data_IF_681555863449
#
_entry.id   IF_681555863449
#
_cell.length_a   1.000
_cell.length_b   1.000
_cell.length_c   1.000
_cell.angle_alpha   90.00
_cell.angle_beta   90.00
_cell.angle_gamma   90.00
#
_symmetry.space_group_name_H-M   'P 1'
#
loop_
_entity.id
_entity.type
_entity.pdbx_description
1 polymer ?
#
# COMPACT_ATOMS: atom_id res chain seq x y z
N UNK A 1 54.06 18.53 47.60
CA UNK A 1 52.91 19.42 47.57
C UNK A 1 52.69 19.99 46.40
N UNK A 2 52.30 19.36 45.02
CA UNK A 2 51.94 20.56 44.44
C UNK A 2 51.44 21.79 44.50
N UNK A 3 52.14 22.64 43.84
CA UNK A 3 51.92 23.76 43.95
C UNK A 3 50.89 23.88 43.20
N UNK A 4 49.69 23.81 42.99
CA UNK A 4 48.59 24.27 42.84
C UNK A 4 48.36 26.36 42.70
N UNK A 5 48.74 26.16 41.66
CA UNK A 5 48.82 27.65 40.57
C UNK A 5 47.38 28.20 41.26
N UNK A 6 47.36 28.71 42.48
CA UNK A 6 46.19 29.59 42.57
C UNK A 6 45.44 30.41 41.44
N UNK A 7 46.68 30.46 40.32
CA UNK A 7 45.92 31.12 39.17
C UNK A 7 46.09 30.55 37.90
N UNK A 8 44.89 30.24 37.05
CA UNK A 8 45.04 30.22 35.58
C UNK A 8 45.48 31.11 34.90
N UNK A 9 47.10 30.85 34.02
CA UNK A 9 47.43 32.37 33.82
C UNK A 9 47.71 31.48 32.29
N UNK A 10 47.31 30.38 32.29
CA UNK A 10 47.37 29.79 30.59
C UNK A 10 46.36 29.98 29.64
N UNK A 11 46.58 30.31 28.24
CA UNK A 11 46.24 30.50 27.19
C UNK A 11 44.73 29.89 26.99
N UNK A 12 43.88 30.54 26.46
CA UNK A 12 43.06 29.83 26.33
C UNK A 12 42.79 29.27 24.99
N UNK A 13 43.71 29.45 23.80
CA UNK A 13 44.32 28.89 23.09
C UNK A 13 45.20 27.93 22.71
N UNK A 14 46.45 28.43 23.31
CA UNK A 14 47.62 27.43 23.52
C UNK A 14 47.61 26.99 25.32
N UNK A 15 46.84 25.88 25.44
CA UNK A 15 46.82 25.51 27.25
C UNK A 15 47.89 25.15 27.58
N UNK A 16 48.96 24.92 26.79
CA UNK A 16 50.25 24.79 27.10
C UNK A 16 51.33 26.01 27.72
N UNK A 17 50.61 26.94 27.38
CA UNK A 17 51.47 27.98 27.74
C UNK A 17 50.78 29.38 28.07
N UNK A 18 51.58 29.68 29.28
CA UNK A 18 51.32 30.98 30.05
C UNK A 18 51.21 32.11 29.03
N UNK A 19 50.57 32.60 29.55
CA UNK A 19 50.19 34.27 28.79
C UNK A 19 51.30 35.25 29.61
N UNK A 20 51.91 35.91 28.40
CA UNK A 20 53.14 36.72 29.11
C UNK A 20 53.56 38.47 28.21
N UNK A 21 52.11 38.41 27.64
CA UNK A 21 52.09 40.29 26.73
C UNK A 21 50.69 40.14 26.54
N UNK A 22 50.64 41.69 26.37
CA UNK A 22 49.59 42.36 25.54
C UNK A 22 49.74 42.89 24.03
N UNK A 23 48.69 42.19 23.41
CA UNK A 23 48.76 42.29 22.32
C UNK A 23 48.08 43.86 22.02
N UNK A 24 48.31 45.26 21.86
CA UNK A 24 48.20 46.42 21.90
C UNK A 24 47.08 47.10 20.86
N UNK A 25 47.88 45.92 19.58
CA UNK A 25 47.52 45.94 18.31
C UNK A 25 45.49 45.71 18.25
N UNK A 26 45.77 44.91 18.76
CA UNK A 26 44.34 43.78 19.00
C UNK A 26 43.25 45.03 19.96
N UNK A 27 43.02 45.59 20.23
CA UNK A 27 42.56 46.69 21.37
C UNK A 27 42.50 45.49 22.62
N UNK A 28 43.60 45.39 22.92
CA UNK A 28 44.31 45.12 24.36
C UNK A 28 44.13 43.57 24.99
N UNK A 29 44.24 42.61 23.95
CA UNK A 29 44.16 41.12 24.12
C UNK A 29 45.48 40.79 24.64
N UNK A 30 45.42 39.73 25.64
CA UNK A 30 46.39 39.14 26.22
C UNK A 30 46.89 37.85 25.26
N UNK A 31 48.10 37.55 25.33
CA UNK A 31 49.02 36.75 24.33
C UNK A 31 49.66 35.71 25.00
N UNK A 32 49.81 34.46 24.63
CA UNK A 32 51.12 33.70 25.07
C UNK A 32 52.14 33.95 23.50
N UNK A 33 53.64 33.05 23.85
CA UNK A 33 54.53 32.70 22.71
C UNK A 33 53.81 32.52 21.12
N UNK A 34 52.89 31.70 21.49
CA UNK A 34 52.13 31.21 20.65
C UNK A 34 51.55 32.25 19.50
N UNK A 35 50.94 32.53 20.42
CA UNK A 35 49.84 33.44 19.77
C UNK A 35 50.83 34.34 19.01
N UNK A 36 51.68 34.76 19.14
CA UNK A 36 52.49 36.18 19.02
C UNK A 36 52.75 35.43 17.26
N UNK A 37 53.33 34.14 17.34
CA UNK A 37 53.76 33.89 15.64
C UNK A 37 52.60 33.53 14.72
N UNK A 38 51.15 33.10 15.12
CA UNK A 38 50.06 32.41 14.42
C UNK A 38 49.28 33.54 14.35
N UNK A 39 48.38 33.88 15.65
CA UNK A 39 47.56 34.94 15.23
C UNK A 39 48.03 36.57 15.16
N UNK A 40 49.10 37.10 15.85
CA UNK A 40 49.42 38.13 15.95
C UNK A 40 50.34 38.79 15.38
N UNK A 41 51.41 37.69 13.95
CA UNK A 41 52.60 38.69 13.77
C UNK A 41 52.41 39.71 13.03
N UNK A 42 53.43 40.22 13.06
CA UNK A 42 53.87 41.96 13.38
C UNK A 42 52.67 43.43 13.89
N UNK A 43 52.14 42.12 14.92
CA UNK A 43 51.59 43.19 15.67
C UNK A 43 52.56 44.03 17.05
N UNK A 44 52.18 44.92 17.58
CA UNK A 44 52.60 46.08 18.80
C UNK A 44 52.62 44.44 20.22
N UNK A 45 53.19 44.87 20.78
CA UNK A 45 53.27 44.18 22.75
C UNK A 45 53.64 44.78 23.39
N UNK A 46 53.17 44.61 24.55
CA UNK A 46 53.20 45.46 25.76
C UNK A 46 53.44 44.31 26.49
N UNK A 47 54.30 44.68 28.00
CA UNK A 47 54.39 44.06 29.24
C UNK A 47 53.12 44.44 29.83
N UNK A 48 53.19 43.26 30.56
CA UNK A 48 52.09 43.07 31.48
C UNK A 48 52.34 43.82 32.68
N UNK A 49 52.01 45.27 32.99
CA UNK A 49 52.04 46.15 34.16
C UNK A 49 51.20 46.63 34.53
N UNK A 50 51.15 47.52 35.08
CA UNK A 50 50.05 48.25 35.95
C UNK A 50 49.54 49.04 35.00
N UNK A 51 50.26 49.90 33.92
CA UNK A 51 49.48 50.97 32.95
C UNK A 51 48.90 49.93 32.53
N UNK A 52 49.17 48.67 31.69
CA UNK A 52 48.71 48.51 30.25
C UNK A 52 47.89 47.43 30.82
N UNK A 53 47.26 46.78 31.97
CA UNK A 53 46.93 45.88 32.20
C UNK A 53 44.93 46.78 32.93
N UNK A 54 45.29 47.91 33.60
CA UNK A 54 44.60 48.76 33.99
C UNK A 54 43.28 48.74 33.24
N UNK A 55 43.46 49.34 31.59
CA UNK A 55 42.84 49.22 30.57
C UNK A 55 41.28 48.09 30.50
N UNK A 56 42.55 46.78 30.49
CA UNK A 56 41.79 45.44 30.01
C UNK A 56 40.65 45.53 31.50
N UNK A 57 41.11 45.75 32.37
CA UNK A 57 40.58 45.40 33.96
C UNK A 57 39.45 46.39 33.54
N UNK A 58 39.31 47.68 33.22
CA UNK A 58 38.18 48.12 33.79
C UNK A 58 37.17 47.66 32.60
N UNK A 59 37.75 47.62 31.07
CA UNK A 59 36.93 46.87 30.20
C UNK A 59 36.28 45.55 30.65
N UNK A 60 37.29 44.70 31.12
CA UNK A 60 36.50 43.55 31.76
C UNK A 60 35.58 43.71 32.75
N UNK A 61 35.76 44.75 33.16
CA UNK A 61 34.47 44.61 34.78
C UNK A 61 33.39 45.73 34.37
N UNK A 62 33.50 46.64 34.04
CA UNK A 62 32.52 47.35 33.21
C UNK A 62 31.86 46.92 31.80
N UNK A 63 32.24 45.96 31.37
CA UNK A 63 31.63 45.76 29.77
C UNK A 63 31.45 43.52 29.68
N UNK A 64 32.28 43.57 29.84
CA UNK A 64 32.41 41.80 30.25
C UNK A 64 31.51 41.44 30.88
N UNK A 65 32.05 41.44 32.21
CA UNK A 65 31.31 40.69 33.55
C UNK A 65 29.80 41.01 33.33
N UNK A 66 29.57 42.43 33.23
CA UNK A 66 28.29 42.64 33.03
C UNK A 66 27.12 41.92 31.87
N UNK A 67 28.05 41.74 30.95
CA UNK A 67 27.20 41.38 29.28
C UNK A 67 27.77 39.36 29.86
N UNK A 68 28.49 39.03 30.54
CA UNK A 68 28.04 37.49 30.82
C UNK A 68 27.34 36.80 31.62
N UNK A 69 26.61 37.52 32.30
CA UNK A 69 25.36 37.70 33.12
C UNK A 69 23.88 37.40 31.92
N UNK A 70 23.99 38.22 31.06
CA UNK A 70 23.36 38.65 29.58
C UNK A 70 23.50 37.05 28.79
N UNK A 71 24.69 36.84 28.72
CA UNK A 71 25.13 35.64 27.68
C UNK A 71 24.42 34.40 28.62
N UNK A 72 24.20 34.12 29.49
CA UNK A 72 23.62 32.72 29.96
C UNK A 72 22.12 32.65 30.08
N UNK A 73 21.65 34.17 30.20
CA UNK A 73 19.91 33.79 30.17
C UNK A 73 19.95 33.29 28.39
N UNK A 74 21.04 34.04 27.53
CA UNK A 74 20.52 33.85 26.33
C UNK A 74 20.84 31.90 25.66
N UNK A 75 21.64 31.91 26.64
CA UNK A 75 22.25 30.28 26.51
C UNK A 75 21.06 29.02 26.41
N UNK A 76 20.30 29.72 27.75
CA UNK A 76 19.53 28.67 28.21
C UNK A 76 18.41 29.20 27.73
N UNK A 77 17.85 30.27 27.15
CA UNK A 77 16.41 30.53 26.11
C UNK A 77 16.56 29.37 24.69
N UNK A 78 18.29 29.32 24.22
CA UNK A 78 18.91 28.74 23.03
C UNK A 78 18.71 27.13 23.45
N UNK A 79 18.99 26.50 24.35
CA UNK A 79 18.54 25.05 24.95
C UNK A 79 17.62 25.04 25.19
N UNK A 80 16.59 25.51 25.42
CA UNK A 80 15.17 25.49 25.31
C UNK A 80 14.56 25.11 24.46
N UNK A 81 15.06 26.28 23.20
CA UNK A 81 14.22 26.27 21.76
C UNK A 81 14.63 24.67 21.20
N UNK A 82 16.54 24.76 20.89
CA UNK A 82 16.81 23.36 21.00
C UNK A 82 15.98 22.13 21.27
N UNK A 83 15.48 22.02 23.05
CA UNK A 83 15.06 20.61 23.04
C UNK A 83 13.89 21.12 22.90
N UNK A 84 13.12 21.97 22.44
CA UNK A 84 11.90 22.06 21.86
C UNK A 84 12.05 21.61 20.37
N UNK A 85 12.26 21.93 19.77
CA UNK A 85 12.54 21.30 18.27
C UNK A 85 13.13 20.23 18.34
N UNK A 86 13.81 19.44 19.25
CA UNK A 86 14.36 18.19 19.08
C UNK A 86 13.35 17.05 19.89
N UNK A 87 12.27 17.73 20.78
CA UNK A 87 11.09 17.08 20.97
C UNK A 87 10.13 16.17 20.10
N UNK A 88 10.10 17.49 19.17
CA UNK A 88 9.02 17.48 17.92
C UNK A 88 10.04 16.32 16.70
N UNK A 89 10.75 16.49 16.32
CA UNK A 89 11.97 15.05 16.01
C UNK A 89 11.73 13.83 16.59
N UNK A 90 11.53 13.69 18.42
CA UNK A 90 11.43 12.72 18.45
C UNK A 90 10.30 12.00 18.28
N UNK A 91 8.52 12.82 18.58
CA UNK A 91 7.55 12.62 18.04
C UNK A 91 7.33 12.07 16.72
N UNK A 92 7.98 13.30 16.38
CA UNK A 92 7.86 12.67 14.63
C UNK A 92 8.76 10.76 14.11
N UNK A 93 9.71 11.11 14.77
CA UNK A 93 10.51 9.61 14.87
C UNK A 93 9.54 8.35 15.45
N UNK A 94 8.84 8.61 16.23
CA UNK A 94 7.89 7.55 17.09
C UNK A 94 6.60 7.43 15.91
N UNK A 95 6.35 8.41 14.96
CA UNK A 95 5.06 8.28 14.36
C UNK A 95 5.96 7.54 12.71
N UNK A 96 6.60 7.81 12.34
CA UNK A 96 7.54 7.12 11.27
C UNK A 96 7.90 5.79 11.57
N UNK A 97 8.41 5.09 12.40
CA UNK A 97 8.62 4.19 13.00
C UNK A 97 7.76 3.22 13.13
N UNK A 98 6.32 3.88 13.96
CA UNK A 98 4.41 3.49 13.89
C UNK A 98 4.59 3.09 12.46
N UNK A 99 4.47 4.07 11.57
CA UNK A 99 3.46 3.85 10.27
C UNK A 99 4.65 3.08 9.36
N UNK A 100 5.89 2.85 9.59
CA UNK A 100 6.53 1.85 8.72
C UNK A 100 6.36 0.43 9.54
N UNK A 101 5.85 -0.12 10.49
CA UNK A 101 5.56 -0.65 11.13
C UNK A 101 4.67 -1.70 10.68
N UNK A 102 3.89 -0.38 10.80
CA UNK A 102 2.20 -1.03 10.75
C UNK A 102 1.24 -1.03 8.99
N UNK A 103 2.65 -1.05 8.48
CA UNK A 103 2.47 -0.91 6.60
C UNK A 103 2.70 -2.47 6.47
N UNK A 104 3.81 -2.82 6.89
CA UNK A 104 4.72 -3.99 7.06
C UNK A 104 4.08 -5.36 7.78
N UNK A 105 2.75 -4.73 8.70
CA UNK A 105 1.80 -5.46 9.83
C UNK A 105 0.61 -6.51 8.65
N UNK A 106 0.50 -5.13 7.66
CA UNK A 106 -0.39 -5.29 6.99
C UNK A 106 0.42 -5.86 5.90
N UNK A 107 1.16 -6.00 5.37
CA UNK A 107 1.33 -6.48 4.19
C UNK A 107 1.89 -8.07 4.38
N UNK A 108 2.44 -8.35 5.84
CA UNK A 108 2.65 -9.61 5.96
C UNK A 108 1.54 -10.53 6.16
N UNK A 109 0.54 -10.10 6.71
CA UNK A 109 -1.47 -10.32 6.41
C UNK A 109 -1.84 -10.90 4.98
N UNK A 110 -1.25 -10.40 4.13
CA UNK A 110 -1.13 -10.14 2.53
C UNK A 110 -0.58 -11.31 1.99
N UNK A 111 0.82 -11.56 2.66
CA UNK A 111 1.08 -12.39 1.98
C UNK A 111 1.03 -14.35 2.62
N UNK A 112 0.52 -13.86 3.99
CA UNK A 112 -0.11 -15.40 4.36
C UNK A 112 -1.33 -15.72 3.60
N UNK A 113 -1.94 -14.34 3.34
CA UNK A 113 -3.62 -14.86 2.77
C UNK A 113 -3.12 -15.59 0.94
N UNK A 114 -2.05 -15.24 0.78
CA UNK A 114 -1.63 -15.69 -0.63
C UNK A 114 -1.39 -16.66 -0.54
N UNK A 115 0.00 -16.87 0.68
CA UNK A 115 0.57 -18.49 0.66
C UNK A 115 -0.71 -19.68 0.95
N UNK A 116 -1.79 -19.08 2.12
CA UNK A 116 -2.65 -20.14 2.14
C UNK A 116 -3.52 -20.20 0.64
N UNK A 117 -3.93 -19.21 0.08
CA UNK A 117 -4.57 -19.04 -1.53
C UNK A 117 -4.26 -19.95 -2.41
N UNK A 118 -2.31 -20.53 -2.71
CA UNK A 118 -2.24 -21.34 -3.53
C UNK A 118 -1.51 -22.30 -3.17
N UNK A 119 -1.49 -22.87 -1.37
CA UNK A 119 -1.62 -24.30 -1.43
C UNK A 119 -2.84 -24.71 -0.91
N UNK A 120 -4.11 -23.60 -1.01
CA UNK A 120 -5.72 -24.27 -1.39
C UNK A 120 -5.88 -25.07 -2.80
N UNK A 121 -5.31 -23.70 -3.88
CA UNK A 121 -5.09 -24.59 -5.04
C UNK A 121 -4.57 -25.88 -5.43
N UNK A 122 -3.93 -25.84 -4.72
CA UNK A 122 -2.93 -26.99 -5.15
C UNK A 122 -3.61 -28.36 -4.53
N UNK A 123 -3.86 -28.40 -3.38
CA UNK A 123 -5.12 -28.98 -2.64
C UNK A 123 -6.48 -29.52 -3.38
N UNK A 124 -6.28 -28.78 -4.16
CA UNK A 124 -7.97 -28.69 -4.68
C UNK A 124 -7.57 -30.11 -6.07
N UNK A 125 -6.25 -29.71 -6.92
CA UNK A 125 -6.10 -29.94 -8.10
C UNK A 125 -5.22 -31.62 -7.22
N UNK A 126 -4.76 -31.83 -6.20
CA UNK A 126 -4.49 -33.47 -5.56
C UNK A 126 -5.63 -34.13 -5.00
N UNK A 127 -6.85 -33.48 -4.42
CA UNK A 127 -8.09 -34.14 -4.64
C UNK A 127 -8.62 -34.63 -5.49
N UNK A 128 -8.61 -33.91 -6.47
CA UNK A 128 -9.38 -34.25 -7.70
C UNK A 128 -8.45 -35.46 -7.93
N UNK A 129 -6.74 -35.47 -8.40
CA UNK A 129 -6.39 -36.46 -8.78
C UNK A 129 -6.54 -37.63 -7.78
N UNK A 130 -6.54 -37.88 -6.15
CA UNK A 130 -6.94 -38.29 -5.44
C UNK A 130 -8.58 -39.52 -6.01
N UNK A 131 -9.45 -38.27 -6.51
CA UNK A 131 -11.11 -39.32 -6.62
C UNK A 131 -10.48 -40.03 -8.46
N UNK A 132 -9.70 -39.48 -9.06
CA UNK A 132 -9.35 -40.10 -10.12
C UNK A 132 -8.74 -41.05 -10.19
N UNK A 133 -7.73 -41.48 -8.84
CA UNK A 133 -7.36 -42.70 -8.69
C UNK A 133 -7.79 -43.96 -8.08
N UNK A 134 -9.09 -43.08 -7.33
CA UNK A 134 -10.18 -44.17 -6.70
C UNK A 134 -11.39 -44.68 -7.78
N UNK A 135 -11.26 -43.74 -8.86
CA UNK A 135 -11.91 -44.34 -9.58
C UNK A 135 -11.43 -45.96 -10.30
N UNK A 136 -9.92 -45.20 -11.06
CA UNK A 136 -9.47 -46.12 -11.83
C UNK A 136 -9.27 -47.33 -10.90
N UNK A 137 -8.99 -47.30 -9.83
CA UNK A 137 -8.84 -48.31 -8.43
C UNK A 137 -9.94 -49.19 -8.66
N UNK A 138 -10.87 -48.85 -8.13
CA UNK A 138 -12.51 -49.62 -8.48
C UNK A 138 -12.93 -50.03 -9.24
N UNK A 139 -12.74 -49.58 -10.60
CA UNK A 139 -12.48 -50.11 -12.08
C UNK A 139 -11.65 -51.24 -12.06
N UNK A 140 -10.55 -50.88 -11.54
CA UNK A 140 -9.86 -52.38 -11.60
C UNK A 140 -10.03 -53.56 -11.20
N UNK A 141 -10.54 -53.26 -9.88
CA UNK A 141 -10.91 -54.05 -8.92
C UNK A 141 -11.94 -54.96 -9.25
N UNK A 142 -13.44 -54.14 -9.73
CA UNK A 142 -14.16 -54.91 -10.44
C UNK A 142 -14.09 -55.87 -11.26
N UNK A 143 -13.07 -55.31 -12.36
CA UNK A 143 -12.72 -56.41 -13.45
C UNK A 143 -11.61 -57.23 -13.14
N UNK A 144 -10.90 -57.50 -11.96
CA UNK A 144 -10.37 -58.63 -11.58
C UNK A 144 -10.92 -59.27 -10.47
N UNK A 145 -12.14 -58.79 -10.18
CA UNK A 145 -13.32 -59.66 -9.63
C UNK A 145 -14.12 -60.62 -10.43
N UNK A 146 -14.52 -60.13 -11.82
CA UNK A 146 -15.44 -60.86 -12.47
C UNK A 146 -14.30 -61.68 -13.28
N UNK A 147 -13.02 -61.62 -13.52
CA UNK A 147 -11.73 -62.61 -14.63
C UNK A 147 -11.31 -63.30 -13.17
N UNK A 148 -11.59 -63.30 -12.05
CA UNK A 148 -10.76 -64.53 -10.88
C UNK A 148 -12.16 -65.49 -10.82
N UNK A 149 -13.35 -64.84 -11.20
CA UNK A 149 -14.73 -65.70 -10.73
C UNK A 149 -14.98 -66.56 -11.94
N UNK A 150 -14.76 -65.94 -13.23
CA UNK A 150 -15.07 -66.75 -14.06
C UNK A 150 -13.82 -68.08 -14.85
N UNK A 151 -12.46 -67.27 -14.18
CA UNK A 151 -11.03 -68.14 -14.45
C UNK A 151 -11.59 -69.13 -13.59
N UNK A 152 -12.09 -69.11 -12.29
CA UNK A 152 -11.58 -70.31 -11.47
C UNK A 152 -12.53 -70.81 -11.26
N UNK A 153 -13.62 -70.91 -11.97
CA UNK A 153 -15.00 -71.48 -12.35
C UNK A 153 -14.71 -72.19 -13.37
N UNK A 154 -13.82 -72.19 -14.01
CA UNK A 154 -13.97 -73.30 -15.30
C UNK A 154 -12.38 -73.50 -16.19
N UNK A 155 -11.17 -72.76 -15.00
CA UNK A 155 -10.35 -73.24 -15.29
C UNK A 155 -9.96 -74.90 -15.45
N UNK A 156 -10.75 -75.75 -14.60
CA UNK A 156 -10.71 -77.23 -15.31
C UNK A 156 -11.38 -78.59 -15.96
N UNK A 157 -12.76 -77.29 -15.82
CA UNK A 157 -13.66 -78.26 -16.24
C UNK A 157 -14.40 -77.81 -17.80
N UNK A 158 -13.60 -76.20 -17.96
CA UNK A 158 -14.30 -76.19 -19.58
C UNK A 158 -14.48 -77.26 -20.42
N UNK A 159 -13.60 -77.90 -20.54
CA UNK A 159 -12.88 -78.86 -22.08
C UNK A 159 -14.26 -79.91 -21.79
N UNK A 160 -14.73 -80.36 -20.20
CA UNK A 160 -15.71 -81.55 -20.30
C UNK A 160 -17.41 -80.52 -20.07
N UNK A 161 -17.32 -79.76 -20.37
CA UNK A 161 -18.78 -78.81 -20.16
C UNK A 161 -19.31 -78.87 -21.55
N UNK A 162 -20.66 -80.10 -21.58
CA UNK A 162 -21.49 -80.14 -22.74
C UNK A 162 -22.54 -79.17 -23.01
N UNK A 163 -22.59 -78.38 -23.38
CA UNK A 163 -24.07 -77.24 -23.35
C UNK A 163 -25.24 -78.03 -23.84
N UNK A 164 -25.31 -78.37 -24.61
CA UNK A 164 -26.49 -79.38 -24.71
C UNK A 164 -27.29 -80.07 -23.93
N UNK A 165 -26.51 -80.83 -23.26
CA UNK A 165 -26.58 -82.00 -21.80
C UNK A 165 -27.58 -80.67 -20.62
N UNK A 166 -26.60 -79.87 -20.63
CA UNK A 166 -27.10 -78.74 -19.32
C UNK A 166 -28.28 -78.02 -20.03
N UNK A 167 -28.39 -78.02 -20.92
CA UNK A 167 -29.99 -77.16 -21.33
C UNK A 167 -30.99 -78.47 -21.71
N UNK A 168 -30.74 -79.35 -22.40
CA UNK A 168 -31.74 -80.51 -22.08
C UNK A 168 -32.41 -81.04 -20.83
N UNK A 169 -30.96 -81.31 -19.64
CA UNK A 169 -31.63 -81.44 -18.35
C UNK A 169 -32.64 -80.59 -17.08
N UNK A 170 -32.31 -79.38 -17.92
CA UNK A 170 -33.07 -78.39 -17.61
C UNK A 170 -34.60 -78.34 -17.42
N UNK A 171 -34.52 -79.03 -19.13
CA UNK A 171 -36.59 -79.14 -19.57
C UNK A 171 -36.67 -80.10 -18.72
N UNK A 172 -35.84 -81.05 -18.67
CA UNK A 172 -36.65 -82.34 -18.07
C UNK A 172 -36.42 -82.56 -16.66
N UNK A 173 -35.93 -81.88 -15.49
CA UNK A 173 -36.27 -81.58 -14.17
C UNK A 173 -36.71 -80.06 -13.58
N UNK A 174 -37.52 -80.65 -12.96
CA UNK A 174 -38.02 -79.31 -12.02
C UNK A 174 -37.10 -78.73 -11.30
N UNK A 175 -35.82 -79.09 -11.31
CA UNK A 175 -35.43 -78.64 -10.85
C UNK A 175 -34.40 -77.57 -11.49
N UNK A 176 -34.93 -75.84 -10.91
CA UNK A 176 -34.78 -74.60 -11.92
C UNK A 176 -32.79 -74.35 -11.71
N UNK A 177 -32.02 -75.42 -12.38
CA UNK A 177 -30.38 -75.61 -12.46
C UNK A 177 -30.02 -74.06 -13.95
N UNK A 178 -30.46 -72.99 -13.34
CA UNK A 178 -29.67 -72.08 -14.12
C UNK A 178 -28.29 -71.82 -14.74
N UNK A 179 -27.26 -72.85 -14.93
CA UNK A 179 -26.01 -73.11 -14.90
C UNK A 179 -26.46 -73.06 -16.55
N UNK A 180 -26.83 -72.81 -17.53
CA UNK A 180 -26.86 -72.32 -18.63
C UNK A 180 -26.75 -71.02 -19.25
N UNK A 181 -27.62 -70.45 -17.77
CA UNK A 181 -28.18 -68.81 -18.22
C UNK A 181 -26.76 -68.38 -17.44
N UNK A 182 -25.65 -68.88 -16.42
CA UNK A 182 -24.85 -68.35 -15.55
C UNK A 182 -23.72 -68.16 -16.51
N UNK A 183 -23.78 -69.40 -17.07
CA UNK A 183 -22.47 -69.52 -18.37
C UNK A 183 -22.63 -68.55 -19.71
N UNK A 184 -23.59 -67.90 -20.33
CA UNK A 184 -24.29 -67.10 -20.63
C UNK A 184 -23.64 -65.78 -20.35
N UNK A 185 -24.01 -65.33 -19.15
CA UNK A 185 -24.17 -64.01 -18.19
C UNK A 185 -22.29 -64.41 -18.40
N UNK A 186 -21.33 -64.86 -18.16
CA UNK A 186 -19.94 -64.79 -18.47
C UNK A 186 -19.65 -65.14 -19.03
N UNK A 187 -19.80 -65.39 -20.46
CA UNK A 187 -19.11 -65.42 -21.50
C UNK A 187 -19.67 -63.62 -21.76
N UNK A 188 -20.80 -63.10 -21.31
CA UNK A 188 -21.29 -61.92 -21.81
C UNK A 188 -19.82 -60.47 -21.46
N UNK A 189 -20.05 -60.93 -20.34
CA UNK A 189 -19.04 -60.48 -19.03
C UNK A 189 -17.75 -60.62 -19.19
N UNK A 190 -17.16 -61.70 -20.40
CA UNK A 190 -15.63 -61.82 -20.35
C UNK A 190 -15.68 -61.20 -22.08
N UNK A 191 -16.91 -61.11 -22.43
CA UNK A 191 -16.45 -60.81 -24.14
C UNK A 191 -16.45 -58.82 -23.43
N UNK A 192 -17.39 -58.36 -22.77
CA UNK A 192 -16.74 -56.96 -22.46
C UNK A 192 -15.58 -56.66 -21.72
N UNK A 193 -14.53 -57.06 -21.46
CA UNK A 193 -13.39 -57.30 -20.51
C UNK A 193 -12.37 -57.27 -21.44
N UNK A 194 -12.41 -58.56 -22.58
CA UNK A 194 -11.59 -58.67 -23.07
C UNK A 194 -11.72 -57.80 -24.73
N UNK A 195 -13.10 -58.02 -25.95
CA UNK A 195 -12.86 -57.57 -26.69
C UNK A 195 -12.48 -56.03 -27.14
N UNK A 196 -11.33 -55.58 -28.05
CA UNK A 196 -11.16 -54.51 -28.84
C UNK A 196 -10.71 -53.53 -27.67
N UNK A 197 -10.02 -54.24 -26.82
CA UNK A 197 -9.46 -53.59 -25.83
C UNK A 197 -9.98 -52.05 -24.68
N UNK A 198 -11.78 -52.32 -24.68
CA UNK A 198 -12.40 -51.22 -24.41
C UNK A 198 -12.33 -51.00 -23.30
N UNK A 199 -11.86 -52.60 -22.33
CA UNK A 199 -11.49 -52.01 -20.83
C UNK A 199 -10.26 -51.24 -20.95
N UNK A 200 -9.42 -51.66 -21.25
CA UNK A 200 -7.79 -50.87 -21.37
C UNK A 200 -8.33 -49.62 -21.57
N UNK A 201 -8.94 -49.16 -23.17
CA UNK A 201 -9.21 -47.68 -23.38
C UNK A 201 -9.72 -47.09 -22.13
N UNK A 202 -10.83 -47.63 -21.51
CA UNK A 202 -11.76 -47.12 -20.54
C UNK A 202 -10.78 -46.34 -19.17
N UNK A 203 -9.74 -47.48 -19.18
CA UNK A 203 -9.20 -47.08 -18.02
C UNK A 203 -7.88 -45.96 -18.16
N UNK A 204 -7.24 -46.05 -19.98
CA UNK A 204 -6.27 -45.14 -20.13
C UNK A 204 -6.96 -43.26 -20.20
N UNK A 205 -8.65 -43.40 -20.76
CA UNK A 205 -9.09 -42.29 -20.55
C UNK A 205 -9.18 -42.17 -19.37
N UNK A 206 -9.56 -42.51 -18.06
CA UNK A 206 -9.32 -42.07 -16.56
C UNK A 206 -7.94 -41.29 -16.49
N UNK A 207 -7.10 -42.56 -16.69
CA UNK A 207 -5.85 -42.09 -16.44
C UNK A 207 -5.07 -40.87 -17.15
N UNK A 208 -5.70 -40.46 -18.22
CA UNK A 208 -5.79 -38.90 -18.43
C UNK A 208 -6.07 -37.69 -17.81
N UNK A 209 -7.48 -38.23 -17.11
CA UNK A 209 -7.78 -37.37 -16.34
C UNK A 209 -6.77 -36.51 -15.32
N UNK A 210 -5.55 -37.25 -15.13
CA UNK A 210 -4.25 -36.59 -14.00
C UNK A 210 -4.77 -35.59 -14.86
N UNK A 211 -4.32 -34.78 -13.46
CA UNK A 211 -3.31 -33.31 -13.72
C UNK A 211 -1.89 -33.16 -12.83
N UNK A 212 -1.16 -32.71 -13.89
CA UNK A 212 0.23 -32.69 -13.78
C UNK A 212 0.07 -31.03 -13.03
N UNK A 213 0.62 -30.53 -12.17
CA UNK A 213 1.27 -28.97 -11.39
C UNK A 213 2.91 -28.82 -11.76
N UNK A 214 2.79 -27.30 -12.31
CA UNK A 214 3.98 -26.59 -12.34
C UNK A 214 4.31 -25.39 -11.59
N UNK A 215 5.11 -25.30 -10.73
CA UNK A 215 5.29 -24.07 -9.87
C UNK A 215 6.31 -23.44 -10.57
N UNK A 216 5.60 -22.14 -10.86
CA UNK A 216 7.02 -20.61 -11.23
C UNK A 216 6.67 -19.73 -10.30
N UNK A 217 8.28 -19.39 -9.52
CA UNK A 217 8.76 -18.18 -8.60
C UNK A 217 8.93 -17.59 -9.55
N UNK A 218 8.17 -15.94 -9.16
CA UNK A 218 8.75 -14.60 -9.65
C UNK A 218 9.70 -13.75 -9.40
N UNK A 219 11.10 -13.95 -8.88
CA UNK A 219 12.32 -13.31 -8.63
C UNK A 219 11.87 -11.50 -8.52
N UNK A 220 10.94 -11.00 -9.84
CA UNK A 220 10.99 -9.54 -10.22
C UNK A 220 10.09 -9.09 -8.66
N UNK A 221 8.86 -10.02 -8.27
CA UNK A 221 7.54 -9.25 -7.55
C UNK A 221 8.39 -9.03 -5.86
N UNK A 222 9.73 -10.28 -5.47
CA UNK A 222 10.18 -9.40 -4.26
C UNK A 222 10.98 -8.39 -3.97
N UNK A 223 11.55 -7.95 -5.24
CA UNK A 223 12.78 -6.65 -5.38
C UNK A 223 11.66 -5.60 -5.14
N UNK A 224 10.51 -5.57 -5.98
CA UNK A 224 9.46 -4.42 -5.63
C UNK A 224 8.73 -4.05 -3.86
N UNK A 225 8.98 -5.30 -3.69
CA UNK A 225 8.69 -5.25 -2.02
C UNK A 225 10.56 -4.35 -1.10
N UNK A 226 11.30 -4.53 -1.69
CA UNK A 226 12.52 -3.03 -1.12
C UNK A 226 12.08 -2.32 -1.42
N UNK A 227 11.37 -1.66 -2.30
CA UNK A 227 11.20 0.00 -2.48
C UNK A 227 9.97 0.99 -1.83
N UNK A 228 9.00 -0.24 -0.98
CA UNK A 228 8.04 0.27 -0.35
C UNK A 228 8.01 1.37 0.28
N UNK A 229 9.42 1.58 1.28
CA UNK A 229 9.94 2.94 1.93
C UNK A 229 11.17 3.45 1.40
N UNK A 230 11.38 4.94 1.05
CA UNK A 230 12.77 5.49 1.11
C UNK A 230 12.59 6.59 2.01
N UNK A 231 13.66 6.43 2.46
CA UNK A 231 13.86 7.28 4.03
C UNK A 231 15.00 8.13 3.09
N UNK A 232 14.36 9.81 2.96
CA UNK A 232 15.20 10.84 2.72
C UNK A 232 15.48 11.62 3.90
N UNK A 233 16.34 12.76 3.85
CA UNK A 233 16.48 13.67 4.79
C UNK A 233 15.99 15.10 4.48
N UNK A 234 15.28 15.92 5.07
CA UNK A 234 14.58 16.91 4.55
C UNK A 234 15.32 17.88 5.30
N UNK A 235 15.69 18.97 4.05
CA UNK A 235 16.45 20.09 3.94
C UNK A 235 16.53 21.33 4.91
N UNK A 236 15.05 20.82 6.05
CA UNK A 236 14.55 21.83 7.20
C UNK A 236 13.70 21.01 7.91
N UNK A 237 13.96 21.53 9.22
CA UNK A 237 13.31 20.75 10.69
C UNK A 237 11.88 21.74 10.54
N UNK A 238 12.40 22.80 10.28
CA UNK A 238 10.75 23.27 10.44
C UNK A 238 9.65 22.82 9.97
N UNK A 239 9.10 22.67 11.12
CA UNK A 239 7.15 22.29 11.45
C UNK A 239 6.25 22.56 9.92
N UNK A 240 6.39 21.33 9.25
CA UNK A 240 5.70 20.98 7.30
C UNK A 240 4.06 22.33 8.17
N UNK A 241 4.59 23.20 7.70
CA UNK A 241 3.50 24.06 7.65
C UNK A 241 2.22 24.00 7.77
N UNK A 242 1.26 23.99 8.53
CA UNK A 242 -0.25 22.91 9.04
C UNK A 242 -0.54 23.20 7.42
N UNK A 243 -0.90 21.31 6.73
CA UNK A 243 -0.87 21.46 5.43
C UNK A 243 -1.85 22.33 4.93
N UNK A 244 -2.05 22.99 4.17
CA UNK A 244 -3.01 24.06 3.72
C UNK A 244 -4.53 23.37 3.77
N UNK A 245 -5.51 24.21 3.97
CA UNK A 245 -7.26 23.42 3.87
C UNK A 245 -7.74 24.34 2.66
N UNK A 246 -8.36 24.04 1.75
CA UNK A 246 -9.70 24.37 0.95
C UNK A 246 -11.04 23.77 1.67
N UNK A 247 -11.80 24.61 1.68
CA UNK A 247 -13.31 24.57 2.59
C UNK A 247 -14.42 24.51 0.95
N UNK A 248 -14.90 23.57 0.89
CA UNK A 248 -15.89 23.11 0.22
C UNK A 248 -16.82 22.37 0.21
N UNK A 249 -17.99 22.92 -0.47
CA UNK A 249 -19.41 22.97 0.48
C UNK A 249 -19.48 22.78 2.15
N UNK A 250 -18.91 23.88 2.51
CA UNK A 250 -19.03 24.00 4.47
C UNK A 250 -18.01 22.61 4.44
N UNK A 251 -17.04 21.73 4.08
CA UNK A 251 -16.07 21.33 4.71
C UNK A 251 -14.88 21.46 4.24
N UNK A 252 -14.00 21.16 4.80
CA UNK A 252 -12.40 21.17 4.74
C UNK A 252 -12.05 20.27 4.17
N UNK A 253 -10.78 20.37 2.98
CA UNK A 253 -10.34 19.29 2.16
C UNK A 253 -9.02 19.72 2.37
N UNK A 254 -8.49 18.60 3.02
CA UNK A 254 -6.52 18.76 2.66
C UNK A 254 -5.99 19.04 1.23
N UNK A 255 -5.44 20.04 0.93
CA UNK A 255 -5.20 20.53 -0.30
C UNK A 255 -3.52 20.12 -0.68
N UNK A 256 -3.75 18.70 -1.53
CA UNK A 256 -2.84 17.94 -2.07
C UNK A 256 -1.80 18.98 -3.63
N UNK A 257 -0.73 18.86 -3.53
CA UNK A 257 0.28 19.23 -4.65
C UNK A 257 1.30 18.86 -4.29
N UNK A 258 2.05 18.85 -5.57
CA UNK A 258 3.57 18.13 -5.83
C UNK A 258 4.17 17.54 -4.31
N UNK A 259 4.40 18.72 -2.97
CA UNK A 259 5.04 18.42 -2.56
C UNK A 259 4.27 18.62 -0.92
N UNK A 260 3.02 17.86 -1.21
CA UNK A 260 2.00 18.01 0.27
C UNK A 260 2.28 16.71 0.67
N UNK A 261 2.79 16.03 1.77
CA UNK A 261 2.24 14.91 2.54
C UNK A 261 0.91 14.82 2.88
N UNK A 262 -0.02 14.73 2.41
CA UNK A 262 -1.39 13.82 3.20
C UNK A 262 -1.22 13.19 4.24
N UNK A 263 -1.47 13.92 5.68
CA UNK A 263 -1.71 13.13 6.86
C UNK A 263 -2.34 11.88 7.21
N UNK A 264 -1.83 10.51 7.24
CA UNK A 264 -2.48 9.26 7.48
C UNK A 264 -4.00 9.43 8.39
N UNK A 265 -4.75 9.15 8.22
CA UNK A 265 -6.22 8.94 8.71
C UNK A 265 -7.00 10.40 8.02
N UNK A 266 -6.42 11.38 6.87
CA UNK A 266 -7.15 12.13 6.25
C UNK A 266 -8.20 11.46 5.38
N UNK A 267 -9.65 11.88 5.89
CA UNK A 267 -10.75 11.34 4.97
C UNK A 267 -11.35 12.79 4.01
N UNK A 268 -11.02 13.81 3.70
CA UNK A 268 -11.27 14.70 2.66
C UNK A 268 -10.06 15.34 1.84
N UNK A 269 -9.93 15.04 0.92
CA UNK A 269 -8.99 15.56 -0.05
C UNK A 269 -9.45 16.39 -0.93
N UNK A 270 -8.63 17.42 -1.51
CA UNK A 270 -8.99 18.18 -3.33
C UNK A 270 -7.75 18.48 -3.71
N UNK A 271 -7.39 17.86 -4.68
CA UNK A 271 -6.22 18.45 -5.93
C UNK A 271 -6.20 19.34 -6.69
N UNK A 272 -5.23 19.77 -6.42
CA UNK A 272 -4.87 21.44 -7.14
C UNK A 272 -4.65 21.21 -8.36
N UNK A 273 -5.09 22.17 -9.13
CA UNK A 273 -5.01 22.33 -10.57
C UNK A 273 -3.81 22.09 -11.20
N UNK A 274 -2.58 22.76 -10.29
CA UNK A 274 -1.09 22.64 -10.30
C UNK A 274 -0.22 21.62 -10.10
N UNK A 275 -0.80 20.35 -9.65
CA UNK A 275 0.06 18.91 -9.51
C UNK A 275 0.34 18.72 -11.12
N UNK A 276 1.40 17.91 -11.18
CA UNK A 276 2.35 17.53 -12.05
C UNK A 276 2.05 16.03 -12.12
N UNK A 277 2.41 15.22 -11.13
CA UNK A 277 2.07 13.78 -10.88
C UNK A 277 1.32 13.39 -9.50
N UNK A 278 0.96 12.35 -9.91
CA UNK A 278 0.22 12.11 -8.26
C UNK A 278 0.97 10.57 -8.09
N UNK A 279 1.34 10.03 -7.27
CA UNK A 279 1.96 8.79 -7.17
C UNK A 279 0.94 7.65 -6.27
N UNK A 280 1.40 6.58 -6.75
CA UNK A 280 0.27 5.72 -5.81
C UNK A 280 0.68 5.90 -4.58
N UNK A 281 -0.01 5.85 -3.98
CA UNK A 281 0.17 5.72 -2.47
C UNK A 281 -0.29 7.29 -1.71
N UNK A 282 0.00 8.00 -2.76
CA UNK A 282 0.63 9.30 -2.16
C UNK A 282 -0.87 10.11 -1.55
N UNK A 283 -1.94 9.60 -1.54
CA UNK A 283 -2.98 10.06 -1.60
C UNK A 283 -3.33 8.62 -0.46
N UNK A 284 -3.82 8.77 0.99
CA UNK A 284 -4.01 7.57 1.54
C UNK A 284 -5.38 6.86 1.66
N UNK A 285 -5.39 5.58 1.73
CA UNK A 285 -6.74 4.75 2.27
C UNK A 285 -7.45 5.41 3.07
N UNK A 286 -7.23 6.16 3.73
CA UNK A 286 -8.33 6.43 4.57
C UNK A 286 -9.01 7.33 3.91
N UNK A 287 -8.76 8.26 2.92
CA UNK A 287 -9.34 8.69 1.97
C UNK A 287 -10.74 8.65 1.54
N UNK A 288 -12.17 9.10 1.88
CA UNK A 288 -13.15 8.66 1.49
C UNK A 288 -14.07 10.01 0.47
N UNK A 289 -13.80 11.45 0.75
CA UNK A 289 -14.16 12.17 -0.23
C UNK A 289 -12.76 12.88 -1.21
N UNK A 290 -13.29 12.96 -2.20
CA UNK A 290 -12.39 13.20 -3.63
C UNK A 290 -12.41 13.91 -3.98
N UNK A 291 -12.02 15.51 -4.13
CA UNK A 291 -12.71 16.51 -4.90
C UNK A 291 -10.79 17.00 -6.20
N UNK A 292 -11.58 17.00 -7.35
CA UNK A 292 -10.62 17.57 -8.22
C UNK A 292 -11.18 19.04 -8.69
N UNK A 293 -10.14 19.65 -8.40
CA UNK A 293 -10.53 21.39 -8.83
C UNK A 293 -10.31 21.97 -9.76
N UNK A 294 -11.05 22.81 -10.03
CA UNK A 294 -11.43 23.74 -11.30
C UNK A 294 -9.87 23.67 -12.24
N UNK A 295 -9.46 23.05 -13.54
CA UNK A 295 -7.70 23.49 -13.89
C UNK A 295 -7.44 22.00 -13.85
N UNK A 296 -7.60 20.56 -12.98
CA UNK A 296 -7.26 19.45 -12.81
C UNK A 296 -6.68 19.00 -14.20
N UNK A 297 -5.73 18.72 -14.63
CA UNK A 297 -5.00 18.55 -16.00
C UNK A 297 -4.04 16.93 -16.38
N UNK A 298 -3.92 16.15 -14.61
CA UNK A 298 -3.70 14.57 -15.07
C UNK A 298 -4.55 13.82 -15.68
N UNK A 299 -4.02 12.89 -16.31
CA UNK A 299 -4.92 11.96 -16.79
C UNK A 299 -4.35 10.81 -15.61
N UNK A 300 -5.78 10.77 -15.17
CA UNK A 300 -6.05 9.42 -14.39
C UNK A 300 -5.70 8.40 -14.82
N UNK A 301 -5.17 7.29 -14.44
CA UNK A 301 -5.22 6.32 -14.87
C UNK A 301 -5.33 5.11 -13.51
N UNK A 302 -5.88 3.62 -13.54
CA UNK A 302 -6.23 2.56 -12.60
C UNK A 302 -5.09 2.59 -11.63
N UNK A 303 -5.89 2.92 -10.54
CA UNK A 303 -5.18 2.29 -9.48
C UNK A 303 -4.02 3.57 -8.93
N UNK A 304 -4.40 4.47 -9.73
CA UNK A 304 -3.32 6.28 -8.96
C UNK A 304 -4.27 6.64 -7.43
N UNK A 305 -5.64 6.36 -6.98
CA UNK A 305 -6.62 6.52 -6.49
C UNK A 305 -7.08 5.38 -5.83
N UNK A 306 -6.94 5.68 -4.61
CA UNK A 306 -7.31 4.18 -3.53
C UNK A 306 -8.75 4.00 -3.60
N UNK A 307 -8.77 2.56 -3.32
CA UNK A 307 -10.42 2.21 -3.41
C UNK A 307 -11.42 2.42 -2.55
N UNK A 308 -10.93 3.52 -1.53
CA UNK A 308 -11.94 4.09 -0.54
C UNK A 308 -12.51 4.82 -0.67
N UNK A 309 -12.32 5.39 -1.80
CA UNK A 309 -13.19 6.65 -1.76
C UNK A 309 -14.69 6.49 -2.98
N UNK A 310 -15.20 6.77 -1.60
CA UNK A 310 -17.50 6.54 -2.24
C UNK A 310 -17.57 7.88 -2.60
N UNK A 311 -16.84 9.37 -2.32
CA UNK A 311 -17.63 10.43 -2.60
C UNK A 311 -16.28 10.93 -3.82
N UNK A 312 -16.95 11.46 -5.11
CA UNK A 312 -15.94 12.27 -5.93
C UNK A 312 -16.63 13.15 -6.45
N UNK A 313 -15.96 14.15 -6.43
CA UNK A 313 -16.18 15.93 -6.85
C UNK A 313 -15.34 16.49 -7.66
N UNK A 314 -16.07 16.68 -8.88
CA UNK A 314 -15.49 17.19 -9.89
C UNK A 314 -15.63 18.34 -10.17
N UNK A 315 -14.67 19.14 -10.17
CA UNK A 315 -14.86 20.51 -11.07
C UNK A 315 -14.44 20.91 -12.61
N UNK A 316 -13.80 21.99 -13.08
CA UNK A 316 -13.79 21.85 -14.99
C UNK A 316 -12.56 21.69 -14.76
N UNK A 317 -12.44 20.36 -14.55
CA UNK A 317 -11.17 19.32 -15.01
C UNK A 317 -10.84 19.64 -16.63
N UNK A 318 -9.13 19.03 -17.15
CA UNK A 318 -8.86 19.41 -18.65
C UNK A 318 -9.09 18.21 -19.13
N UNK A 319 -8.64 17.01 -18.62
CA UNK A 319 -8.84 16.12 -19.30
C UNK A 319 -9.89 15.03 -19.04
N UNK A 320 -10.29 14.08 -19.75
CA UNK A 320 -11.55 13.46 -19.24
C UNK A 320 -10.86 12.17 -18.44
N UNK A 321 -11.97 11.92 -17.34
CA UNK A 321 -11.96 10.61 -16.62
C UNK A 321 -12.19 9.45 -17.59
N UNK A 322 -11.06 8.42 -17.44
CA UNK A 322 -11.16 7.48 -18.07
C UNK A 322 -11.92 6.31 -17.78
N UNK A 323 -12.37 5.16 -18.39
CA UNK A 323 -12.91 3.88 -17.90
C UNK A 323 -11.82 3.15 -16.95
N UNK A 324 -12.26 3.29 -15.75
CA UNK A 324 -11.79 2.17 -14.11
C UNK A 324 -10.41 3.47 -14.13
N UNK A 325 -10.63 4.34 -14.31
CA UNK A 325 -9.34 5.74 -13.66
C UNK A 325 -9.74 5.98 -12.66
N UNK A 326 -11.24 5.96 -11.97
CA UNK A 326 -11.97 6.15 -10.83
C UNK A 326 -12.23 4.88 -10.49
N UNK A 327 -11.65 4.61 -8.94
CA UNK A 327 -11.75 3.60 -8.11
C UNK A 327 -13.53 3.05 -7.88
N UNK A 328 -13.91 1.81 -7.98
CA UNK A 328 -14.84 1.04 -8.32
C UNK A 328 -16.14 1.59 -6.93
N UNK A 329 -15.08 1.51 -5.93
CA UNK A 329 -16.10 1.96 -4.67
C UNK A 329 -16.82 3.42 -4.32
N UNK A 330 -16.82 4.09 -5.76
CA UNK A 330 -16.90 5.81 -5.76
C UNK A 330 -18.58 5.83 -6.19
N UNK A 331 -19.33 5.90 -5.06
CA UNK A 331 -21.16 5.51 -5.54
C UNK A 331 -21.35 6.85 -5.31
N UNK A 332 -21.32 8.11 -5.37
CA UNK A 332 -21.59 9.50 -5.07
C UNK A 332 -20.65 10.31 -5.97
N UNK A 333 -21.49 10.84 -7.34
CA UNK A 333 -20.38 11.69 -8.25
C UNK A 333 -21.29 13.27 -8.11
N UNK A 334 -20.42 13.94 -7.71
CA UNK A 334 -20.66 15.79 -8.15
C UNK A 334 -20.18 16.27 -8.88
N UNK A 335 -21.28 16.82 -10.50
CA UNK A 335 -20.43 17.34 -11.37
C UNK A 335 -20.67 18.25 -11.03
N UNK A 336 -19.46 19.78 -10.54
CA UNK A 336 -19.68 20.76 -10.29
C UNK A 336 -20.01 21.65 -11.19
N UNK A 337 -20.01 23.15 -10.98
CA UNK A 337 -20.45 24.08 -12.05
C UNK A 337 -18.97 24.14 -13.11
N UNK A 338 -19.10 24.24 -14.64
CA UNK A 338 -18.00 24.25 -15.07
C UNK A 338 -17.43 22.81 -15.85
N UNK A 339 -18.07 21.46 -15.49
CA UNK A 339 -17.64 20.60 -15.83
C UNK A 339 -17.73 20.39 -16.86
N UNK A 340 -17.06 20.16 -18.30
CA UNK A 340 -17.56 20.12 -19.43
C UNK A 340 -17.01 18.65 -20.84
N UNK A 341 -16.64 17.65 -19.76
CA UNK A 341 -15.95 16.79 -20.42
C UNK A 341 -17.20 15.89 -20.32
N UNK A 342 -16.71 15.10 -22.05
CA UNK A 342 -17.58 13.54 -22.05
C UNK A 342 -18.27 12.56 -20.93
N UNK A 343 -19.61 12.72 -21.19
CA UNK A 343 -19.95 12.07 -19.97
C UNK A 343 -19.91 10.37 -20.15
N UNK A 344 -19.91 9.70 -21.49
CA UNK A 344 -19.78 8.44 -21.77
C UNK A 344 -19.43 7.56 -20.97
N UNK A 345 -18.10 7.75 -19.42
CA UNK A 345 -17.72 7.04 -18.78
C UNK A 345 -18.12 6.98 -17.18
N UNK A 346 -19.02 7.74 -17.18
CA UNK A 346 -19.56 7.79 -15.84
C UNK A 346 -20.52 6.63 -15.98
N UNK A 347 -19.99 5.73 -14.94
CA UNK A 347 -21.08 4.30 -14.37
C UNK A 347 -22.36 4.63 -14.19
N UNK A 348 -23.24 3.58 -14.61
CA UNK A 348 -24.30 3.85 -14.30
C UNK A 348 -25.21 3.86 -13.21
N UNK A 349 -24.76 2.84 -12.26
CA UNK A 349 -24.55 2.83 -10.74
C UNK A 349 -24.79 3.45 -9.89
N UNK A 350 -23.73 4.77 -10.49
CA UNK A 350 -23.10 5.98 -9.55
C UNK A 350 -24.84 7.03 -9.23
N UNK A 351 -24.91 7.56 -7.45
CA UNK A 351 -25.60 8.35 -7.80
C UNK A 351 -24.90 9.75 -8.61
N UNK A 352 -26.01 10.17 -8.85
CA UNK A 352 -24.98 12.02 -9.89
C UNK A 352 -25.75 13.12 -9.59
N UNK A 353 -25.25 13.71 -8.72
CA UNK A 353 -25.21 15.17 -8.02
C UNK A 353 -24.98 16.04 -9.24
N UNK A 354 -25.47 16.72 -9.80
CA UNK A 354 -25.68 17.88 -11.18
C UNK A 354 -25.73 18.90 -10.55
N UNK A 355 -24.88 20.45 -10.85
CA UNK A 355 -25.24 21.23 -10.34
C UNK A 355 -25.81 22.43 -11.55
N UNK A 356 -24.79 23.19 -12.37
CA UNK A 356 -25.20 23.75 -13.39
C UNK A 356 -24.29 23.12 -14.57
N UNK A 357 -24.03 21.60 -14.22
CA UNK A 357 -23.64 21.07 -15.28
C UNK A 357 -24.75 19.87 -16.49
N UNK A 358 -24.73 20.13 -17.57
CA UNK A 358 -25.40 19.52 -18.53
C UNK A 358 -25.71 17.60 -18.47
N UNK A 359 -26.41 17.53 -18.91
CA UNK A 359 -26.44 15.92 -18.47
C UNK A 359 -26.85 15.87 -20.22
N UNK A 360 -26.01 14.73 -20.96
CA UNK A 360 -26.21 13.98 -22.22
C UNK A 360 -26.67 12.55 -22.47
N UNK A 361 -26.16 11.86 -20.95
CA UNK A 361 -26.05 10.43 -21.41
C UNK A 361 -27.41 10.01 -20.43
N UNK A 362 -28.18 10.01 -20.59
CA UNK A 362 -29.70 10.05 -19.45
C UNK A 362 -30.44 8.96 -20.27
N UNK A 363 -31.29 7.84 -19.38
CA UNK A 363 -31.40 7.38 -17.69
C UNK A 363 -30.05 6.57 -17.32
N UNK A 364 -30.03 6.64 -15.96
CA UNK A 364 -29.19 6.23 -15.13
C UNK A 364 -29.82 5.39 -14.46
N UNK A 365 -29.38 3.73 -14.00
CA UNK A 365 -29.83 3.47 -13.21
C UNK A 365 -30.13 3.76 -11.54
N UNK A 366 -29.21 4.87 -11.25
CA UNK A 366 -29.83 4.89 -9.83
C UNK A 366 -30.02 6.31 -10.16
N UNK A 367 -30.47 7.29 -8.96
CA UNK A 367 -30.46 8.40 -8.94
C UNK A 367 -30.34 9.36 -9.36
N UNK A 368 -30.50 10.38 -10.00
CA UNK A 368 -30.05 11.64 -10.45
C UNK A 368 -30.55 13.22 -9.29
N UNK A 369 -29.77 13.63 -8.74
CA UNK A 369 -30.15 14.73 -7.67
C UNK A 369 -29.63 15.96 -8.70
N UNK A 370 -30.43 17.00 -8.51
CA UNK A 370 -30.49 18.37 -9.58
C UNK A 370 -30.32 19.23 -8.53
N UNK A 371 -29.58 20.26 -8.36
CA UNK A 371 -29.30 21.57 -7.33
C UNK A 371 -30.23 22.42 -7.62
N UNK A 372 -30.61 23.65 -6.93
CA UNK A 372 -31.15 24.97 -7.75
C UNK A 372 -30.93 25.27 -8.97
N UNK A 373 -29.52 25.40 -8.84
CA UNK A 373 -28.99 25.86 -10.04
C UNK A 373 -29.41 24.98 -11.41
N UNK A 374 -29.19 23.92 -11.45
CA UNK A 374 -29.55 23.11 -12.68
C UNK A 374 -30.69 23.84 -13.82
N UNK A 375 -30.34 23.85 -14.64
CA UNK A 375 -31.14 24.91 -15.57
C UNK A 375 -31.60 23.68 -16.54
N UNK A 376 -31.88 22.67 -16.80
CA UNK A 376 -32.04 21.43 -17.67
C UNK A 376 -33.43 20.58 -17.34
N UNK A 377 -34.14 21.05 -17.89
CA UNK A 377 -35.28 19.92 -17.54
C UNK A 377 -35.04 18.61 -17.97
N UNK A 378 -34.97 17.55 -16.82
CA UNK A 378 -34.93 15.58 -16.88
C UNK A 378 -36.39 15.75 -15.98
N UNK A 379 -36.90 15.24 -16.93
CA UNK A 379 -38.32 14.93 -16.18
C UNK A 379 -38.25 12.81 -16.42
N UNK A 380 -37.89 12.35 -15.11
CA UNK A 380 -37.72 10.57 -14.27
C UNK A 380 -37.89 10.52 -13.39
N UNK A 381 -38.73 9.51 -12.53
CA UNK A 381 -38.67 8.79 -11.56
C UNK A 381 -37.37 8.89 -10.57
N UNK A 382 -36.48 8.98 -11.51
CA UNK A 382 -35.20 8.73 -10.85
C UNK A 382 -34.34 9.93 -10.65
N UNK A 383 -35.24 11.11 -11.17
CA UNK A 383 -34.84 12.88 -11.01
C UNK A 383 -35.08 13.02 -9.64
N UNK A 384 -34.21 13.43 -8.95
CA UNK A 384 -34.65 14.32 -7.51
C UNK A 384 -34.25 15.45 -7.31
N UNK A 385 -34.97 16.40 -7.15
CA UNK A 385 -34.26 17.82 -6.26
C UNK A 385 -33.53 17.18 -4.80
N UNK A 386 -32.14 18.34 -5.40
CA UNK A 386 -31.02 17.79 -3.83
C UNK A 386 -31.07 19.12 -3.12
N UNK A 387 -31.70 18.75 -1.87
CA UNK A 387 -31.92 19.63 -1.20
C UNK A 387 -30.38 20.25 -0.08
N UNK A 388 -29.47 20.33 -1.53
CA UNK A 388 -27.99 20.89 -1.26
C UNK A 388 -27.97 22.89 -0.85
N UNK A 389 -29.68 23.28 -0.61
CA UNK A 389 -29.20 24.72 -0.12
C UNK A 389 -29.10 25.09 1.15
N UNK A 390 -28.31 24.02 1.66
CA UNK A 390 -27.70 24.06 2.79
C UNK A 390 -25.89 24.75 2.89
N UNK A 391 -25.54 24.09 1.25
CA UNK A 391 -23.91 24.42 1.18
C UNK A 391 -23.56 25.17 0.10
N UNK A 392 -23.18 26.49 0.55
CA UNK A 392 -22.50 27.55 -0.39
C UNK A 392 -20.94 27.08 -1.21
N UNK A 393 -21.27 27.42 -2.24
CA UNK A 393 -20.57 26.80 -3.63
C UNK A 393 -18.88 27.80 -3.56
N UNK A 394 -18.63 28.75 -3.35
CA UNK A 394 -17.38 29.59 -3.49
C UNK A 394 -16.15 28.48 -2.97
N UNK A 395 -15.87 27.83 -3.34
CA UNK A 395 -14.59 27.22 -2.68
C UNK A 395 -13.86 28.48 -1.73
N UNK A 396 -13.73 29.02 -0.82
CA UNK A 396 -13.02 29.57 -0.02
C UNK A 396 -11.55 29.01 0.52
N UNK A 397 -10.84 29.49 -0.28
CA UNK A 397 -8.92 28.56 -0.13
C UNK A 397 -8.19 29.90 0.62
N UNK A 398 -8.52 28.98 2.27
CA UNK A 398 -7.96 30.38 2.92
C UNK A 398 -6.29 29.05 2.80
N UNK A 399 -5.38 30.36 2.23
CA UNK A 399 -4.14 30.80 1.82
C UNK A 399 -3.03 30.68 3.32
#
# INVERSE_FOLDING_TARGET
>A
MDNINKYDNKCSIHKEYDIKLICSTCKVTVVCNDCIVSGHIGHKFDHIDVENSKAIFEEFKNNHLQNLNNQIGINNELLKESNNLFKSLEDKHTENVNTITEEFKELSKLLQIIEIDKIKQLVTIYDENKDTNTNISTTIHDNLNIINLITNKYKNTINQINIDEIINNNKNNNNNSYQHIEMLKHCHQSQLLIKDNQNVNKIKELMNQYKNVNIVNSEQVKNSIKEIFEIRDSPSITNVKDPKRVTVLGYEYFFYKNDSVIPKGTIRVAIAPSVKTIEIGSIPTSVQFLLLLDGFNIQLTKGMLPESITYLLVGAIKKPLLKGSIPNCVSNWFLLDGFNQEKSEIPQSVNLYLFDTPLTNFPFETFVYRTPKYKQQLTHPKVKNCDVTMLGWEPKIEL
#
